data_IF_358423223835
#
_entry.id   IF_358423223835
#
_cell.length_a   1.000
_cell.length_b   1.000
_cell.length_c   1.000
_cell.angle_alpha   90.00
_cell.angle_beta   90.00
_cell.angle_gamma   90.00
#
_symmetry.space_group_name_H-M   'P 1'
#
loop_
_entity.id
_entity.type
_entity.pdbx_description
1 polymer ?
#
# COMPACT_ATOMS: atom_id res chain seq x y z
N UNK A 1 0.50 -3.42 13.67
CA UNK A 1 0.95 -1.98 13.21
C UNK A 1 0.16 -0.75 13.23
N UNK A 2 0.45 0.10 12.74
CA UNK A 2 -0.61 0.99 12.88
C UNK A 2 -1.76 1.64 11.82
N UNK A 3 -2.64 1.65 12.09
CA UNK A 3 -4.06 2.39 10.90
C UNK A 3 -3.17 3.98 9.99
N UNK A 4 -3.24 3.98 9.42
CA UNK A 4 -2.80 5.08 8.39
C UNK A 4 -4.00 5.47 7.65
N UNK A 5 -4.21 6.99 8.12
CA UNK A 5 -5.50 7.88 6.98
C UNK A 5 -4.75 7.97 5.75
N UNK A 6 -6.23 7.86 4.74
CA UNK A 6 -6.36 7.98 3.69
C UNK A 6 -6.01 9.20 3.48
N UNK A 7 -5.13 9.75 2.31
CA UNK A 7 -5.43 10.98 1.66
C UNK A 7 -6.69 11.19 0.93
N UNK A 8 -6.95 12.41 0.86
CA UNK A 8 -8.34 12.92 0.13
C UNK A 8 -8.30 12.65 -1.35
N UNK A 9 -9.28 12.38 -2.08
CA UNK A 9 -9.12 12.31 -3.76
C UNK A 9 -8.97 13.55 -4.76
N UNK A 10 -8.38 14.56 -4.32
CA UNK A 10 -7.71 15.82 -4.35
C UNK A 10 -6.15 15.51 -4.09
N UNK A 11 -5.71 14.91 -3.39
CA UNK A 11 -4.67 14.69 -2.84
C UNK A 11 -3.17 14.36 -4.21
N UNK A 12 -2.34 15.45 -4.29
CA UNK A 12 -1.89 15.24 -5.46
C UNK A 12 -0.37 14.10 -5.45
N UNK A 13 -0.41 13.11 -4.75
CA UNK A 13 0.25 12.26 -4.26
C UNK A 13 -0.93 11.00 -5.28
N UNK A 14 -1.79 11.02 -5.41
CA UNK A 14 -2.44 10.05 -6.30
C UNK A 14 -2.64 9.76 -7.97
N UNK A 15 -2.16 11.25 -8.22
CA UNK A 15 -1.33 11.64 -9.35
C UNK A 15 -0.28 11.55 -10.29
N UNK A 16 0.79 11.33 -9.39
CA UNK A 16 1.90 11.45 -9.22
C UNK A 16 2.49 9.85 -9.28
N UNK A 17 3.51 9.58 -10.46
CA UNK A 17 4.21 8.46 -10.60
C UNK A 17 4.75 7.94 -8.68
N UNK A 18 4.83 6.80 -8.35
CA UNK A 18 5.22 6.24 -7.24
C UNK A 18 6.75 6.16 -7.73
N UNK A 19 7.81 6.10 -6.13
CA UNK A 19 9.22 5.43 -7.23
C UNK A 19 9.01 4.20 -6.47
N UNK A 20 10.00 3.22 -7.37
CA UNK A 20 10.34 1.56 -6.82
C UNK A 20 11.13 1.68 -5.51
N UNK A 21 10.87 0.41 -4.87
CA UNK A 21 11.29 0.22 -3.84
C UNK A 21 12.73 -0.16 -4.22
N UNK A 22 13.75 0.23 -3.62
CA UNK A 22 15.39 -0.08 -4.09
C UNK A 22 15.99 -1.50 -2.67
N UNK A 23 15.14 -1.01 -1.86
CA UNK A 23 15.78 -1.62 -0.79
C UNK A 23 14.53 -2.23 -0.04
N UNK A 24 15.09 -3.77 0.03
CA UNK A 24 13.89 -5.00 1.14
C UNK A 24 14.50 -5.24 2.42
N UNK A 25 14.17 -4.53 3.16
CA UNK A 25 14.55 -4.18 4.87
C UNK A 25 13.41 -3.74 5.39
N UNK A 26 13.63 -3.99 7.10
CA UNK A 26 12.33 -3.50 8.02
C UNK A 26 11.75 -2.59 7.81
N UNK A 27 11.91 -1.58 6.72
CA UNK A 27 10.90 -0.54 6.59
C UNK A 27 10.17 -0.59 5.55
N UNK A 28 10.18 -1.77 4.97
CA UNK A 28 9.33 -2.21 3.84
C UNK A 28 8.39 -2.93 4.19
N UNK A 29 9.01 -3.93 5.05
CA UNK A 29 8.23 -4.95 5.86
C UNK A 29 6.84 -3.92 6.67
N UNK A 30 7.41 -3.08 7.37
CA UNK A 30 6.44 -2.14 8.50
C UNK A 30 5.58 -1.62 7.21
N UNK A 31 5.84 -1.31 6.18
CA UNK A 31 5.11 -0.36 5.44
C UNK A 31 3.91 -1.61 4.59
N UNK A 32 4.53 -2.66 4.46
CA UNK A 32 3.62 -3.52 3.87
C UNK A 32 2.40 -4.12 5.11
N UNK A 33 2.77 -3.87 6.59
CA UNK A 33 2.15 -4.10 7.40
C UNK A 33 0.81 -3.13 7.97
N UNK A 34 1.23 -1.68 7.46
CA UNK A 34 0.81 -0.84 7.54
C UNK A 34 -0.36 -0.51 6.69
N UNK A 35 0.07 -1.54 5.49
CA UNK A 35 -0.93 -1.23 4.04
C UNK A 35 -2.12 -2.17 4.93
N UNK A 36 -1.40 -3.16 5.09
CA UNK A 36 -2.52 -4.38 6.02
C UNK A 36 -3.46 -4.28 6.68
N UNK A 37 -3.03 -3.67 7.79
CA UNK A 37 -3.90 -3.04 9.19
C UNK A 37 -4.56 -2.01 8.22
N UNK A 38 -4.36 -1.06 7.93
CA UNK A 38 -5.19 -0.20 6.87
C UNK A 38 -6.47 -0.59 6.17
N UNK A 39 -5.99 -1.15 5.32
CA UNK A 39 -7.10 -2.03 4.28
C UNK A 39 -8.07 -3.09 5.22
N UNK A 40 -7.43 -3.56 6.27
CA UNK A 40 -8.75 -4.19 7.14
C UNK A 40 -9.43 -3.62 7.68
N UNK A 41 -9.18 -2.46 8.58
CA UNK A 41 -9.46 -1.43 8.83
C UNK A 41 -10.64 0.05 7.95
N UNK A 42 -10.08 -0.61 6.88
CA UNK A 42 -10.99 0.65 6.10
C UNK A 42 -11.94 -0.50 5.08
N UNK A 43 -12.07 -1.68 5.22
CA UNK A 43 -12.81 -2.70 5.05
C UNK A 43 -12.79 -2.83 3.29
N UNK A 44 -11.33 -2.51 2.69
CA UNK A 44 -11.23 -2.50 1.60
C UNK A 44 -10.52 -3.85 1.13
N UNK A 45 -11.19 -3.90 -0.14
CA UNK A 45 -10.33 -5.54 -0.84
C UNK A 45 -8.77 -4.65 -1.34
N UNK A 46 -8.59 -3.82 -1.28
CA UNK A 46 -7.01 -3.51 -1.90
C UNK A 46 -6.61 -2.41 -1.79
N UNK A 47 -5.17 -1.75 -1.16
CA UNK A 47 -4.38 -0.58 -0.93
C UNK A 47 -3.53 -0.10 -1.24
N UNK A 48 -3.06 0.72 -1.48
CA UNK A 48 -1.71 1.03 -2.08
C UNK A 48 -0.64 2.18 -1.24
N UNK A 49 0.41 2.25 -1.15
CA UNK A 49 1.40 3.38 -0.55
C UNK A 49 0.89 5.06 -0.78
N UNK A 50 0.30 5.30 -1.85
CA UNK A 50 0.13 6.70 -2.32
C UNK A 50 -1.22 6.58 -1.45
N UNK A 51 -1.98 5.98 -1.38
CA UNK A 51 -3.16 6.97 -0.61
C UNK A 51 -3.34 6.63 0.75
N UNK A 52 -2.12 6.07 1.69
CA UNK A 52 -1.13 6.37 2.81
C UNK A 52 -0.56 7.57 2.75
N UNK A 53 -0.25 8.63 1.85
CA UNK A 53 0.70 9.68 1.48
C UNK A 53 2.29 9.02 1.77
N UNK A 54 2.44 7.53 0.87
CA UNK A 54 4.38 6.92 0.94
C UNK A 54 3.62 7.13 -0.32
N UNK A 55 5.14 7.17 -1.04
CA UNK A 55 5.68 7.60 -2.82
C UNK A 55 5.82 6.39 -3.12
N UNK A 56 5.67 5.02 -2.85
CA UNK A 56 6.37 4.04 -3.45
C UNK A 56 5.32 2.56 -4.17
N UNK A 57 6.01 2.22 -4.63
CA UNK A 57 5.23 1.16 -5.85
C UNK A 57 5.01 0.00 -4.98
N UNK A 58 3.80 -0.05 -4.03
CA UNK A 58 3.69 -1.12 -2.84
C UNK A 58 1.83 -0.60 -3.04
N UNK A 59 1.40 -2.61 -3.45
CA UNK A 59 0.33 -2.24 -3.34
C UNK A 59 0.05 -3.76 -2.42
N UNK A 60 -1.23 -3.91 -2.18
CA UNK A 60 -1.84 -5.13 -1.31
C UNK A 60 -3.18 -5.42 -1.84
N UNK A 61 -3.67 -6.56 -1.81
CA UNK A 61 -4.70 -6.90 -2.47
C UNK A 61 -5.10 -8.16 -1.62
N UNK A 62 -6.60 -8.17 -1.30
CA UNK A 62 -7.27 -9.56 -0.23
C UNK A 62 -7.89 -10.28 -1.63
N UNK A 63 -7.75 -11.27 -1.61
CA UNK A 63 -7.78 -12.51 -2.45
C UNK A 63 -8.87 -13.68 -1.56
N UNK A 64 -8.97 -13.17 -0.45
CA UNK A 64 -10.09 -13.80 0.02
C UNK A 64 -9.71 -15.49 0.32
N UNK A 65 -9.85 -16.19 -0.34
CA UNK A 65 -9.58 -17.64 -0.41
C UNK A 65 -7.83 -17.97 -0.84
N UNK A 66 -7.48 -16.65 -1.98
CA UNK A 66 -5.90 -17.50 -2.00
C UNK A 66 -5.43 -16.21 -1.39
N UNK A 67 -5.63 -15.60 -0.72
CA UNK A 67 -5.01 -15.13 0.50
C UNK A 67 -4.64 -13.29 0.32
N UNK A 68 -3.25 -13.16 0.89
CA UNK A 68 -2.94 -11.68 0.88
C UNK A 68 -1.85 -11.71 -0.44
N UNK A 69 -2.48 -10.90 -1.53
CA UNK A 69 -1.28 -10.63 -2.51
C UNK A 69 -0.56 -8.73 -2.04
N UNK A 70 0.81 -9.18 -2.23
CA UNK A 70 1.82 -8.29 -1.61
C UNK A 70 2.21 -7.89 -3.41
N UNK A 71 2.24 -6.72 -4.04
CA UNK A 71 2.91 -6.33 -4.95
C UNK A 71 4.15 -5.23 -4.70
N UNK A 72 5.09 -5.56 -4.93
CA UNK A 72 6.30 -4.72 -4.96
C UNK A 72 6.88 -4.63 -6.23
N UNK A 73 6.83 -3.07 -6.69
CA UNK A 73 7.25 -2.60 -8.10
C UNK A 73 6.71 -3.52 -9.50
N UNK A 74 5.51 -3.29 -9.41
CA UNK A 74 4.67 -4.62 -10.35
C UNK A 74 4.45 -3.98 -11.50
N UNK A 75 4.69 -5.11 -12.63
CA UNK A 75 4.85 -4.45 -13.87
C UNK A 75 3.81 -5.39 -14.98
N UNK A 76 3.06 -5.33 -16.04
CA UNK A 76 2.05 -6.18 -16.63
C UNK A 76 2.95 -6.92 -17.92
#
# INVERSE_FOLDING_TARGET
MAIKKLVPASHPILTKKAQAVIKFDDSLKRLLQDLEDTMYAQEAAGLCAPQINQSLQVAIIDMEMEGLLQLVNPKI
#
